data_IF_364269593898
#
_entry.id   IF_364269593898
#
_cell.length_a   1.000
_cell.length_b   1.000
_cell.length_c   1.000
_cell.angle_alpha   90.00
_cell.angle_beta   90.00
_cell.angle_gamma   90.00
#
_symmetry.space_group_name_H-M   'P 1'
#
loop_
_entity.id
_entity.type
_entity.pdbx_description
1 polymer ?
#
# COMPACT_ATOMS: atom_id res chain seq x y z
N UNK A 1 15.75 2.80 -9.37
CA UNK A 1 14.53 3.19 -9.41
C UNK A 1 14.45 2.87 -7.65
N UNK A 2 13.23 4.00 -7.27
CA UNK A 2 12.98 4.21 -5.83
C UNK A 2 12.07 3.69 -4.93
N UNK A 3 11.64 2.30 -4.23
CA UNK A 3 10.44 1.95 -4.19
C UNK A 3 10.18 1.92 -2.79
N UNK A 4 8.85 2.81 -2.68
CA UNK A 4 8.08 2.73 -1.60
C UNK A 4 7.30 1.73 -1.15
N UNK A 5 7.75 1.34 0.31
CA UNK A 5 6.72 -0.01 0.66
C UNK A 5 5.66 0.64 1.78
N UNK A 6 4.52 0.47 1.88
CA UNK A 6 3.74 0.92 2.67
C UNK A 6 3.26 -0.38 3.48
N UNK A 7 3.55 -0.88 5.13
CA UNK A 7 2.68 -1.46 5.81
C UNK A 7 1.62 -1.46 6.78
N UNK A 8 0.59 -2.03 7.19
CA UNK A 8 -0.11 -1.45 7.36
C UNK A 8 -1.10 -2.44 8.85
N UNK A 9 -0.03 -3.94 9.52
CA UNK A 9 0.07 -4.43 9.65
C UNK A 9 -0.09 -2.94 11.67
N UNK A 10 -0.40 -3.62 12.70
CA UNK A 10 0.56 -3.07 13.62
C UNK A 10 1.59 -3.78 14.58
N UNK A 11 1.57 -4.90 14.04
CA UNK A 11 2.62 -5.56 14.51
C UNK A 11 3.87 -5.63 13.65
N UNK A 12 4.45 -5.11 13.77
CA UNK A 12 6.04 -4.10 13.26
C UNK A 12 6.89 -5.50 12.51
N UNK A 13 7.22 -6.94 13.45
CA UNK A 13 7.65 -7.92 13.04
C UNK A 13 6.87 -9.07 12.20
N UNK A 14 5.91 -8.83 12.27
CA UNK A 14 4.90 -10.13 11.69
C UNK A 14 4.92 -10.37 10.25
N UNK A 15 3.97 -10.82 9.98
CA UNK A 15 4.23 -11.59 8.74
C UNK A 15 4.01 -10.38 7.45
N UNK A 16 3.24 -9.76 7.84
CA UNK A 16 2.86 -8.24 6.55
C UNK A 16 4.35 -7.81 6.47
N UNK A 17 4.72 -7.42 7.62
CA UNK A 17 6.21 -6.44 7.34
C UNK A 17 7.29 -7.48 6.36
N UNK A 18 7.35 -8.95 7.12
CA UNK A 18 8.19 -9.59 6.47
C UNK A 18 8.17 -10.40 5.02
N UNK A 19 6.87 -9.61 4.17
CA UNK A 19 6.42 -9.74 3.27
C UNK A 19 7.03 -8.53 2.43
N UNK A 20 6.72 -7.23 2.47
CA UNK A 20 6.80 -6.52 2.53
C UNK A 20 8.60 -5.99 2.15
N UNK A 21 9.43 -6.84 3.09
CA UNK A 21 11.05 -6.52 3.38
C UNK A 21 10.92 -7.70 2.16
N UNK A 22 11.16 -8.57 2.09
CA UNK A 22 11.31 -9.48 0.89
C UNK A 22 11.10 -8.70 -0.28
N UNK A 23 9.70 -8.25 -0.69
CA UNK A 23 9.71 -7.72 -1.96
C UNK A 23 11.45 -6.90 -2.07
N UNK A 24 11.45 -6.10 -1.58
CA UNK A 24 12.27 -4.53 -0.95
C UNK A 24 13.68 -5.25 -0.87
N UNK A 25 14.06 -6.25 -0.62
CA UNK A 25 15.10 -7.02 -0.45
C UNK A 25 15.48 -7.52 -1.96
N UNK A 26 14.82 -7.95 -2.62
CA UNK A 26 14.59 -8.20 -4.13
C UNK A 26 14.95 -6.77 -4.99
N UNK A 27 14.42 -6.14 -4.58
CA UNK A 27 14.49 -4.69 -5.18
C UNK A 27 16.24 -3.88 -5.13
N UNK A 28 16.41 -4.03 -3.94
CA UNK A 28 17.82 -3.77 -3.62
C UNK A 28 18.67 -4.74 -4.11
N UNK A 29 18.56 -5.69 -4.44
CA UNK A 29 19.92 -6.68 -5.38
C UNK A 29 20.14 -5.76 -6.27
N UNK A 30 18.94 -5.57 -7.39
CA UNK A 30 19.02 -4.94 -8.46
C UNK A 30 19.70 -3.65 -8.56
N UNK A 31 19.98 -3.14 -7.13
CA UNK A 31 20.73 -1.62 -7.23
C UNK A 31 19.61 -0.68 -6.78
N UNK A 32 18.27 -1.16 -6.42
CA UNK A 32 17.69 0.06 -6.45
C UNK A 32 17.38 0.44 -4.77
N UNK A 33 16.41 2.18 -4.51
CA UNK A 33 17.03 1.86 -3.28
C UNK A 33 15.37 1.93 -2.62
N UNK A 34 15.43 1.58 -1.62
CA UNK A 34 13.92 1.40 -0.47
C UNK A 34 13.41 1.85 0.57
N UNK A 35 12.70 2.87 0.76
CA UNK A 35 11.75 2.86 1.83
C UNK A 35 10.76 2.09 2.65
N UNK A 36 10.19 1.66 3.51
CA UNK A 36 9.39 0.94 4.14
C UNK A 36 9.00 1.96 5.52
N UNK A 37 7.53 2.26 5.29
CA UNK A 37 6.39 2.49 6.53
C UNK A 37 5.80 1.75 7.44
N UNK A 38 5.71 2.15 8.32
CA UNK A 38 4.01 1.22 9.03
C UNK A 38 3.37 2.54 9.55
N UNK A 39 2.03 2.30 8.78
CA UNK A 39 1.18 3.14 9.10
C UNK A 39 0.72 3.57 10.43
N UNK A 40 0.52 2.34 11.39
CA UNK A 40 0.32 2.48 13.02
C UNK A 40 1.47 3.13 13.52
N UNK A 41 2.51 3.26 13.15
CA UNK A 41 3.59 4.56 13.50
C UNK A 41 3.27 5.55 13.56
N UNK A 42 2.25 5.96 12.98
CA UNK A 42 2.33 7.33 12.39
C UNK A 42 0.77 8.16 13.18
N UNK A 43 0.56 9.10 13.00
CA UNK A 43 -0.50 10.14 13.33
C UNK A 43 -1.68 9.83 12.07
N UNK A 44 -2.50 9.23 11.79
CA UNK A 44 -3.69 9.28 10.90
C UNK A 44 -4.89 9.54 11.58
N UNK A 45 -5.17 10.94 11.05
CA UNK A 45 -7.15 10.95 11.69
C UNK A 45 -7.40 10.25 10.62
N UNK A 46 -8.57 9.89 10.56
CA UNK A 46 -9.90 9.39 9.81
C UNK A 46 -10.52 10.53 9.04
N UNK A 47 -10.85 10.24 8.02
CA UNK A 47 -11.47 11.38 7.01
C UNK A 47 -13.28 11.36 8.15
N UNK A 48 -13.18 13.46 7.88
CA UNK A 48 -13.96 13.83 8.74
C UNK A 48 -15.16 14.02 8.33
N UNK A 49 -15.19 13.92 6.60
CA UNK A 49 -16.53 14.31 5.59
C UNK A 49 -16.64 15.53 5.89
N UNK A 50 -15.41 16.06 5.71
CA UNK A 50 -15.50 17.52 6.02
C UNK A 50 -16.30 18.28 4.61
N UNK A 51 -16.92 19.57 4.86
CA UNK A 51 -18.33 20.62 3.75
C UNK A 51 -18.88 19.35 3.57
N UNK A 52 -19.79 18.94 4.61
CA UNK A 52 -20.50 17.55 3.82
C UNK A 52 -20.01 16.57 2.73
N UNK A 53 -18.25 16.34 2.76
CA UNK A 53 -17.80 15.47 2.01
C UNK A 53 -17.61 16.16 0.86
N UNK A 54 -17.46 17.17 0.22
CA UNK A 54 -17.31 18.47 -0.59
C UNK A 54 -16.48 19.43 -0.36
N UNK A 55 -15.29 18.61 0.99
CA UNK A 55 -14.23 19.46 0.79
C UNK A 55 -12.93 19.83 -0.08
N UNK A 56 -12.22 20.43 0.17
CA UNK A 56 -10.74 20.81 -0.47
C UNK A 56 -10.17 19.87 -1.45
N UNK A 57 -10.04 18.72 -0.28
CA UNK A 57 -9.74 17.46 -1.15
C UNK A 57 -10.16 17.09 -2.63
N UNK A 58 -11.16 17.28 -2.25
CA UNK A 58 -11.94 17.34 -4.02
C UNK A 58 -11.47 18.25 -5.28
N UNK A 59 -11.01 19.35 -5.06
CA UNK A 59 -10.92 20.56 -5.88
C UNK A 59 -9.74 20.67 -6.01
N UNK A 60 -9.05 20.79 -4.88
CA UNK A 60 -7.15 20.98 -4.82
C UNK A 60 -6.30 19.72 -4.25
N UNK A 61 -6.54 18.80 -4.37
CA UNK A 61 -6.22 17.66 -4.11
C UNK A 61 -5.36 17.60 -2.82
N UNK A 62 -5.90 18.60 -1.49
CA UNK A 62 -5.44 18.65 -0.28
C UNK A 62 -6.10 18.17 0.60
N UNK A 63 -5.53 17.56 1.85
CA UNK A 63 -6.74 16.87 2.95
C UNK A 63 -6.47 18.45 3.67
N UNK A 64 -7.14 19.00 4.71
CA UNK A 64 -7.47 19.82 5.74
C UNK A 64 -6.82 19.35 7.12
N UNK A 65 -6.59 18.17 7.09
CA UNK A 65 -6.32 17.75 8.43
C UNK A 65 -4.99 17.36 8.46
N UNK A 66 -4.70 18.23 9.84
CA UNK A 66 -2.85 18.29 10.08
C UNK A 66 -2.54 17.01 10.69
N UNK A 67 -1.77 16.35 9.95
CA UNK A 67 -1.42 14.71 10.31
C UNK A 67 0.01 14.37 9.64
N UNK A 68 0.59 13.13 9.73
CA UNK A 68 0.96 12.33 8.80
C UNK A 68 0.67 12.23 7.37
N UNK A 69 -0.02 11.99 7.21
CA UNK A 69 -0.74 11.97 5.93
C UNK A 69 -0.30 12.64 4.49
N UNK A 70 -0.27 14.45 4.44
CA UNK A 70 0.48 14.86 3.54
C UNK A 70 1.82 14.39 3.15
N UNK A 71 2.90 14.42 4.33
CA UNK A 71 4.24 13.78 4.36
C UNK A 71 4.90 12.77 3.67
N UNK A 72 3.40 11.54 4.01
CA UNK A 72 3.90 10.54 3.05
C UNK A 72 3.04 10.22 1.77
N UNK A 73 2.10 11.35 1.21
CA UNK A 73 1.95 11.51 -0.11
C UNK A 73 3.20 12.27 -0.72
N UNK A 74 3.83 13.09 -0.12
CA UNK A 74 5.03 13.98 -0.83
C UNK A 74 5.74 13.17 -1.08
N UNK A 75 6.49 12.23 -0.03
CA UNK A 75 7.34 10.81 -0.05
C UNK A 75 6.87 10.21 -1.39
N UNK A 76 5.42 9.62 -1.65
CA UNK A 76 5.19 8.87 -2.70
C UNK A 76 5.24 9.43 -3.98
N UNK A 77 5.26 11.03 -4.18
CA UNK A 77 5.04 11.30 -5.32
C UNK A 77 6.65 11.50 -6.13
N UNK A 78 8.00 11.11 -4.90
CA UNK A 78 9.01 11.05 -5.54
C UNK A 78 9.52 9.64 -6.05
N UNK A 79 8.45 8.97 -5.50
CA UNK A 79 8.65 7.14 -5.84
C UNK A 79 8.38 6.65 -7.26
N UNK A 80 9.03 5.32 -7.79
CA UNK A 80 8.82 5.19 -8.97
C UNK A 80 8.01 3.92 -9.23
N UNK A 81 7.90 3.46 -8.01
CA UNK A 81 7.21 1.71 -8.16
C UNK A 81 6.61 1.75 -6.35
N UNK A 82 5.55 0.94 -5.93
CA UNK A 82 5.29 0.72 -4.60
C UNK A 82 4.42 -0.36 -4.44
N UNK A 83 4.64 -0.59 -2.54
CA UNK A 83 4.76 -2.05 -2.37
C UNK A 83 3.59 -1.57 -1.05
N UNK A 84 2.22 -2.32 -0.95
CA UNK A 84 1.39 -2.42 -0.06
C UNK A 84 1.05 -3.66 0.56
N UNK A 85 1.16 -3.58 1.57
CA UNK A 85 1.43 -4.57 2.65
C UNK A 85 -0.28 -4.52 3.85
N UNK A 86 -1.27 -5.47 3.70
CA UNK A 86 -1.84 -5.09 4.55
C UNK A 86 -2.43 -6.81 5.28
N UNK A 87 -2.59 -6.57 6.34
CA UNK A 87 -2.84 -8.07 7.31
C UNK A 87 -4.76 -7.90 7.25
N UNK A 88 -5.05 -8.99 6.65
CA UNK A 88 -6.42 -9.60 6.64
C UNK A 88 -7.34 -9.66 7.82
N UNK A 89 -8.15 -8.74 7.99
CA UNK A 89 -9.13 -8.54 9.33
C UNK A 89 -10.72 -8.77 8.66
N UNK A 90 -11.35 -9.40 9.12
CA UNK A 90 -12.50 -9.90 9.20
C UNK A 90 -12.40 -10.07 7.61
N UNK A 91 -11.82 -10.33 6.65
CA UNK A 91 -11.91 -10.56 4.81
C UNK A 91 -11.80 -9.33 4.77
N UNK A 92 -11.19 -8.37 5.15
CA UNK A 92 -11.17 -7.16 4.65
C UNK A 92 -9.80 -6.60 4.64
N UNK A 93 -9.21 -4.77 4.39
CA UNK A 93 -7.92 -4.35 4.99
C UNK A 93 -7.87 -3.83 6.13
N UNK A 94 -6.99 -4.03 6.66
CA UNK A 94 -6.86 -3.34 8.49
C UNK A 94 -7.31 -2.03 8.15
N UNK A 95 -8.17 -1.69 9.51
CA UNK A 95 -8.07 -0.01 9.61
C UNK A 95 -7.51 0.95 9.32
N UNK A 96 -6.56 1.13 9.48
CA UNK A 96 -5.77 1.88 8.85
C UNK A 96 -5.07 1.68 7.77
N UNK A 97 -4.78 0.97 6.62
CA UNK A 97 -5.03 0.54 5.19
C UNK A 97 -6.02 1.31 5.06
N UNK A 98 -7.71 0.92 5.84
CA UNK A 98 -8.72 1.67 4.98
C UNK A 98 -8.85 3.08 5.05
N UNK A 99 -8.06 3.47 6.41
CA UNK A 99 -8.36 5.31 6.84
C UNK A 99 -7.25 5.76 5.70
N UNK A 100 -6.02 5.03 5.16
CA UNK A 100 -5.24 5.87 4.82
C UNK A 100 -5.37 5.82 2.61
N UNK A 101 -6.06 4.59 2.39
CA UNK A 101 -6.64 4.38 1.38
C UNK A 101 -7.98 5.24 1.13
N UNK A 102 -8.87 5.65 1.23
CA UNK A 102 -9.82 6.37 1.66
C UNK A 102 -9.57 8.06 1.66
N UNK A 103 -8.95 8.38 2.46
CA UNK A 103 -8.35 9.65 1.76
C UNK A 103 -7.36 9.91 1.05
N UNK A 104 -6.40 9.03 0.87
CA UNK A 104 -5.97 9.11 -0.67
C UNK A 104 -6.84 9.25 -1.85
N UNK A 105 -7.34 8.37 -2.06
CA UNK A 105 -8.58 8.24 -3.38
C UNK A 105 -9.34 9.52 -3.46
N UNK A 106 -9.69 10.31 -2.53
CA UNK A 106 -10.67 11.65 -2.08
C UNK A 106 -9.32 12.79 -2.46
N UNK A 107 -8.19 12.58 -2.27
CA UNK A 107 -6.97 13.99 -2.53
C UNK A 107 -6.83 13.70 -4.29
N UNK A 108 -6.43 12.36 -4.43
CA UNK A 108 -6.23 12.26 -6.00
C UNK A 108 -7.26 12.44 -7.03
N UNK A 109 -8.48 12.21 -6.58
CA UNK A 109 -9.56 12.77 -7.23
C UNK A 109 -9.72 14.02 -7.51
N UNK A 110 -9.45 14.89 -6.32
CA UNK A 110 -8.92 16.56 -6.90
C UNK A 110 -7.77 16.54 -7.41
N UNK A 111 -7.09 15.71 -8.56
CA UNK A 111 -5.66 15.58 -9.13
C UNK A 111 -6.17 14.60 -10.37
N UNK A 112 -7.40 14.21 -11.06
CA UNK A 112 -7.94 13.43 -11.43
C UNK A 112 -7.34 12.44 -12.17
N UNK A 113 -6.77 11.81 -10.95
CA UNK A 113 -5.75 10.33 -10.42
C UNK A 113 -4.64 10.66 -11.28
N UNK A 114 -4.25 11.29 -11.59
CA UNK A 114 -3.20 11.57 -12.26
C UNK A 114 -1.46 11.41 -11.38
N UNK A 115 -1.57 11.22 -10.04
CA UNK A 115 -0.27 11.67 -9.58
C UNK A 115 0.58 10.01 -9.15
N UNK A 116 -0.11 9.05 -9.86
CA UNK A 116 0.26 7.57 -9.59
C UNK A 116 0.09 6.70 -11.21
N UNK A 117 -0.10 7.57 -12.03
CA UNK A 117 -0.39 6.96 -13.48
C UNK A 117 0.47 6.45 -13.73
N UNK A 118 0.61 4.78 -14.15
CA UNK A 118 1.54 3.94 -14.72
C UNK A 118 2.76 3.88 -13.63
N UNK A 119 2.71 4.08 -12.91
CA UNK A 119 4.00 3.67 -11.64
C UNK A 119 3.41 2.46 -11.04
N UNK A 120 4.15 1.32 -10.86
CA UNK A 120 4.16 0.15 -10.82
C UNK A 120 3.62 -0.12 -9.61
N UNK A 121 2.91 -1.10 -8.91
CA UNK A 121 2.75 -1.52 -7.49
C UNK A 121 2.78 -3.36 -7.73
N UNK A 122 3.16 -3.69 -6.43
CA UNK A 122 2.74 -5.12 -5.70
C UNK A 122 1.78 -4.65 -4.78
N UNK A 123 0.76 -5.59 -4.68
CA UNK A 123 -0.52 -5.33 -3.23
C UNK A 123 -0.39 -6.90 -3.06
N UNK A 124 -0.20 -6.87 -1.79
CA UNK A 124 -0.24 -7.89 -0.77
C UNK A 124 -0.81 -8.30 0.94
N UNK A 125 -2.02 -9.09 0.49
CA UNK A 125 -3.13 -9.34 1.60
C UNK A 125 -2.67 -10.45 2.32
N UNK A 126 -2.11 -10.54 3.60
CA UNK A 126 -1.35 -11.81 4.28
C UNK A 126 -2.70 -12.21 5.64
N UNK A 127 -3.04 -13.50 5.78
CA UNK A 127 -3.86 -13.86 6.73
C UNK A 127 -2.69 -14.66 7.61
N UNK A 128 -2.52 -14.47 8.88
CA UNK A 128 -2.47 -15.20 9.91
C UNK A 128 -2.50 -16.38 10.08
N UNK A 129 -3.97 -16.21 9.95
CA UNK A 129 -5.22 -17.77 10.51
C UNK A 129 -4.64 -18.92 9.32
N UNK A 130 -6.21 -19.26 9.40
CA UNK A 130 -6.46 -20.69 8.33
C UNK A 130 -6.88 -19.80 6.84
N UNK A 131 -6.21 -18.28 6.32
CA UNK A 131 -6.31 -18.09 5.19
C UNK A 131 -8.20 -17.52 4.44
N UNK A 132 -8.71 -17.80 5.69
CA UNK A 132 -10.20 -17.14 5.03
C UNK A 132 -10.17 -15.72 5.11
N UNK A 133 -10.69 -15.08 3.91
CA UNK A 133 -10.61 -13.71 3.22
C UNK A 133 -9.94 -12.96 2.85
N UNK A 134 -8.49 -13.97 2.77
CA UNK A 134 -7.51 -12.96 1.90
C UNK A 134 -7.90 -12.85 0.81
N UNK A 135 -8.45 -13.48 0.14
CA UNK A 135 -9.07 -12.70 -1.63
C UNK A 135 -9.80 -12.02 -1.39
N UNK A 136 -10.49 -12.12 -0.70
CA UNK A 136 -11.43 -10.94 -0.92
C UNK A 136 -11.02 -9.48 -0.15
N UNK A 137 -9.55 -9.24 0.61
CA UNK A 137 -9.06 -8.19 1.40
C UNK A 137 -8.24 -7.99 -0.15
N UNK A 138 -7.74 -8.85 -1.05
CA UNK A 138 -6.53 -8.50 -1.99
C UNK A 138 -7.29 -7.68 -3.02
N UNK A 139 -8.60 -8.01 -3.25
CA UNK A 139 -9.88 -7.88 -4.55
C UNK A 139 -9.83 -6.46 -4.03
N UNK A 140 -10.05 -6.07 -2.07
CA UNK A 140 -10.61 -4.75 -2.13
C UNK A 140 -9.23 -3.81 -1.90
N UNK A 141 -7.87 -4.35 -1.91
CA UNK A 141 -6.55 -3.92 -2.09
C UNK A 141 -6.32 -3.21 -3.75
N UNK A 142 -6.98 -4.03 -4.53
CA UNK A 142 -6.69 -4.31 -6.08
C UNK A 142 -7.58 -3.02 -6.48
N UNK A 143 -9.27 -2.97 -6.08
CA UNK A 143 -9.80 -1.81 -6.16
C UNK A 143 -9.42 -0.84 -5.87
N UNK A 144 -8.72 -0.54 -4.74
CA UNK A 144 -8.09 0.93 -4.58
C UNK A 144 -6.73 1.10 -5.67
N UNK A 145 -5.79 0.57 -5.41
CA UNK A 145 -4.77 0.64 -6.11
C UNK A 145 -5.50 0.42 -8.52
N UNK A 146 -6.22 -0.05 -8.47
CA UNK A 146 -6.46 0.54 -10.04
C UNK A 146 -6.77 1.97 -9.79
N UNK A 147 -8.12 2.25 -9.30
CA UNK A 147 -8.85 3.76 -8.91
C UNK A 147 -7.69 4.70 -9.09
N UNK A 148 -6.58 4.44 -8.52
CA UNK A 148 -5.34 4.74 -8.00
C UNK A 148 -4.76 5.16 -9.07
N UNK A 149 -4.82 4.58 -10.61
CA UNK A 149 -4.07 4.33 -11.70
C UNK A 149 -3.01 4.02 -11.42
N UNK A 150 -2.39 2.98 -10.20
CA UNK A 150 -1.56 2.31 -10.61
C UNK A 150 -1.15 0.92 -11.59
N UNK A 151 -0.17 1.04 -12.23
CA UNK A 151 0.03 -0.28 -12.93
C UNK A 151 -0.11 -1.70 -12.01
N UNK A 152 -0.35 -2.09 -11.89
CA UNK A 152 -0.89 -3.37 -10.82
C UNK A 152 0.50 -4.52 -11.35
N UNK A 153 1.33 -4.53 -11.22
CA UNK A 153 2.38 -5.52 -11.40
C UNK A 153 1.95 -6.82 -10.96
N UNK A 154 1.29 -7.14 -9.73
CA UNK A 154 1.37 -8.16 -8.84
C UNK A 154 0.75 -8.08 -7.97
N UNK A 155 -0.21 -9.10 -7.44
CA UNK A 155 -1.46 -9.24 -6.40
C UNK A 155 -1.02 -10.50 -6.10
N UNK A 156 -0.78 -10.90 -4.47
CA UNK A 156 -0.19 -11.43 -3.96
C UNK A 156 -1.16 -11.86 -2.18
N UNK A 157 -1.58 -13.06 -2.32
CA UNK A 157 -2.55 -13.73 -1.19
C UNK A 157 -1.40 -14.23 -0.56
N UNK A 158 -1.14 -14.24 1.05
CA UNK A 158 -0.11 -15.13 1.52
C UNK A 158 -1.19 -16.07 2.72
N UNK A 159 -0.75 -16.67 3.30
CA UNK A 159 -1.63 -17.57 4.35
C UNK A 159 -0.26 -17.74 5.14
N UNK A 160 -0.39 -18.32 6.64
CA UNK A 160 0.86 -19.14 7.16
C UNK A 160 1.21 -20.32 6.95
N UNK A 161 -0.06 -20.79 5.86
CA UNK A 161 0.84 -21.91 5.19
C UNK A 161 1.47 -22.01 4.17
N UNK A 162 1.15 -21.05 3.39
CA UNK A 162 1.82 -20.38 2.08
C UNK A 162 3.46 -19.84 2.25
N UNK A 163 3.75 -19.00 3.62
CA UNK A 163 4.45 -18.55 3.76
C UNK A 163 5.56 -18.25 3.03
N UNK A 164 6.32 -19.37 3.32
CA UNK A 164 8.31 -19.82 2.88
C UNK A 164 8.10 -19.63 1.69
N UNK A 165 6.97 -19.95 0.92
CA UNK A 165 7.84 -20.25 -0.85
C UNK A 165 6.93 -18.93 -1.19
N UNK A 166 6.21 -17.86 -0.84
CA UNK A 166 6.41 -16.75 -1.12
C UNK A 166 6.80 -15.62 -0.70
N UNK A 167 7.51 -16.29 0.12
CA UNK A 167 8.74 -14.63 0.24
C UNK A 167 9.63 -14.84 -0.70
N UNK A 168 9.68 -16.18 -0.48
CA UNK A 168 11.06 -16.33 -1.94
C UNK A 168 10.70 -15.67 -3.52
N UNK A 169 8.77 -16.16 -3.93
CA UNK A 169 8.49 -15.79 -4.49
C UNK A 169 8.17 -13.96 -4.79
N UNK A 170 8.20 -13.34 -3.58
CA UNK A 170 8.38 -12.15 -3.44
C UNK A 170 9.79 -11.37 -3.49
N UNK A 171 10.49 -12.25 -2.77
CA UNK A 171 11.81 -11.62 -3.17
C UNK A 171 12.30 -11.43 -4.97
N UNK A 172 11.84 -12.57 -5.63
CA UNK A 172 11.52 -12.93 -7.04
C UNK A 172 10.81 -11.38 -7.86
N UNK A 173 10.09 -11.03 -7.24
CA UNK A 173 9.24 -10.10 -7.67
C UNK A 173 9.81 -9.17 -7.71
N UNK A 174 10.02 -8.72 -6.69
CA UNK A 174 11.11 -7.60 -6.03
C UNK A 174 12.53 -7.02 -6.92
N UNK A 175 12.87 -7.99 -7.38
CA UNK A 175 14.19 -8.44 -8.59
C UNK A 175 13.57 -7.96 -9.95
N UNK A 176 12.25 -8.49 -10.30
CA UNK A 176 11.94 -8.25 -11.91
C UNK A 176 10.79 -6.92 -11.95
N UNK A 177 10.55 -6.09 -10.76
CA UNK A 177 9.83 -4.85 -10.88
C UNK A 177 11.56 -3.85 -11.29
N UNK A 178 12.01 -4.09 -10.39
CA UNK A 178 13.47 -3.04 -10.54
C UNK A 178 14.16 -3.50 -11.36
N UNK A 179 14.08 -4.16 -12.62
CA UNK A 179 14.76 -4.78 -13.91
C UNK A 179 14.00 -3.98 -15.21
N UNK A 180 12.94 -3.60 -14.77
CA UNK A 180 11.79 -3.42 -15.78
C UNK A 180 11.42 -1.94 -16.06
#
# INVERSE_FOLDING_TARGET
MKVFAIQSSPNRDGLTSSLAQSVLKGVRAEGGTTELIHLNELNFKHCIACDNGWGICRTEGVCILEDDFESIREKMADCDAFVFTTPVYFGDLSESAKVFFDRLRRVEGGKDFGSFKGKKTIGIASAGGGGGGAVRALYALENYLRRLNFDVFDLVSVTKFSKDHKLEMLERAGRRLASE
#
